data_IF_606556102783
#
_entry.id   IF_606556102783
#
_cell.length_a   1.000
_cell.length_b   1.000
_cell.length_c   1.000
_cell.angle_alpha   90.00
_cell.angle_beta   90.00
_cell.angle_gamma   90.00
#
_symmetry.space_group_name_H-M   'P 1'
#
loop_
_entity.id
_entity.type
_entity.pdbx_description
1 polymer ?
#
# COMPACT_ATOMS: atom_id res chain seq x y z
N UNK A 1 -1.18 -33.88 -10.47
CA UNK A 1 -0.43 -33.95 -8.98
C UNK A 1 -0.83 -32.42 -8.28
N UNK A 2 -2.40 -31.79 -8.58
CA UNK A 2 -2.21 -30.50 -8.46
C UNK A 2 -3.66 -30.26 -6.98
N UNK A 3 -4.29 -31.25 -7.51
CA UNK A 3 -5.61 -31.29 -6.18
C UNK A 3 -5.72 -30.81 -4.46
N UNK A 4 -4.75 -31.50 -4.17
CA UNK A 4 -4.79 -31.40 -2.73
C UNK A 4 -3.90 -30.08 -2.26
N UNK A 5 -3.14 -29.76 -3.18
CA UNK A 5 -2.31 -27.72 -3.14
C UNK A 5 -3.59 -26.98 -3.53
N UNK A 6 -4.35 -27.19 -4.40
CA UNK A 6 -5.61 -26.32 -4.63
C UNK A 6 -6.45 -26.39 -3.62
N UNK A 7 -6.74 -27.07 -2.71
CA UNK A 7 -7.65 -27.51 -1.87
C UNK A 7 -6.74 -26.96 -0.29
N UNK A 8 -5.49 -26.65 -0.09
CA UNK A 8 -4.63 -25.85 0.77
C UNK A 8 -5.05 -24.36 0.36
N UNK A 9 -4.93 -23.93 -0.56
CA UNK A 9 -5.18 -22.90 -1.26
C UNK A 9 -6.81 -22.05 -0.83
N UNK A 10 -7.63 -23.28 -1.25
CA UNK A 10 -8.82 -22.74 -0.71
C UNK A 10 -9.33 -22.40 0.39
N UNK A 11 -9.09 -23.63 1.27
CA UNK A 11 -9.30 -23.71 2.66
C UNK A 11 -8.37 -22.36 3.54
N UNK A 12 -7.32 -21.26 2.73
CA UNK A 12 -6.93 -20.55 3.35
C UNK A 12 -7.56 -18.98 3.03
N UNK A 13 -8.65 -19.20 2.10
CA UNK A 13 -9.63 -17.83 1.39
C UNK A 13 -11.04 -17.69 2.25
N UNK A 14 -11.10 -16.37 2.18
CA UNK A 14 -12.43 -15.46 2.59
C UNK A 14 -13.53 -16.63 1.76
N UNK A 15 -14.73 -16.67 2.65
CA UNK A 15 -16.38 -17.76 1.90
C UNK A 15 -16.35 -16.88 0.76
N UNK A 16 -16.35 -15.62 0.34
CA UNK A 16 -16.90 -14.91 -0.90
C UNK A 16 -15.51 -15.14 -1.98
N UNK A 17 -14.43 -15.67 -1.74
CA UNK A 17 -13.32 -15.69 -2.77
C UNK A 17 -13.86 -17.00 -3.13
N UNK A 18 -14.21 -18.55 -2.23
CA UNK A 18 -13.75 -19.75 -2.56
C UNK A 18 -14.60 -19.92 -3.78
N UNK A 19 -15.86 -19.22 -3.67
CA UNK A 19 -17.18 -19.55 -4.72
C UNK A 19 -16.85 -18.82 -5.80
N UNK A 20 -16.09 -18.11 -6.33
CA UNK A 20 -15.71 -17.65 -7.38
C UNK A 20 -14.40 -18.70 -7.90
N UNK A 21 -14.08 -19.46 -7.60
CA UNK A 21 -12.01 -20.14 -7.87
C UNK A 21 -13.14 -21.60 -7.04
N UNK A 22 -14.29 -22.65 -7.30
CA UNK A 22 -14.12 -23.71 -6.78
C UNK A 22 -14.12 -24.78 -7.88
N UNK A 23 -13.99 -24.05 -9.06
CA UNK A 23 -14.29 -24.87 -10.03
C UNK A 23 -13.06 -25.76 -10.79
N UNK A 24 -12.00 -24.86 -10.31
CA UNK A 24 -10.41 -24.60 -11.11
C UNK A 24 -9.87 -25.54 -10.12
N UNK A 25 -9.38 -26.52 -11.31
CA UNK A 25 -9.12 -27.48 -10.69
C UNK A 25 -7.53 -27.68 -10.93
N UNK A 26 -6.43 -26.75 -11.92
CA UNK A 26 -5.33 -26.63 -11.77
C UNK A 26 -4.82 -25.62 -10.57
N UNK A 27 -3.78 -25.64 -10.21
CA UNK A 27 -2.84 -24.85 -9.35
C UNK A 27 -2.37 -23.61 -9.86
N UNK A 28 -2.16 -23.59 -11.52
CA UNK A 28 -1.59 -22.58 -11.97
C UNK A 28 -2.63 -22.15 -12.16
N UNK A 29 -3.99 -22.22 -13.08
CA UNK A 29 -4.85 -21.63 -13.00
C UNK A 29 -5.81 -20.63 -12.04
N UNK A 30 -5.63 -21.50 -10.62
CA UNK A 30 -6.08 -20.58 -9.55
C UNK A 30 -5.57 -19.94 -9.27
N UNK A 31 -4.12 -19.88 -8.96
CA UNK A 31 -3.50 -19.16 -8.86
C UNK A 31 -3.42 -17.60 -10.18
N UNK A 32 -3.66 -17.80 -11.45
CA UNK A 32 -3.41 -16.83 -12.06
C UNK A 32 -4.95 -16.30 -12.32
N UNK A 33 -5.94 -16.65 -11.75
CA UNK A 33 -7.15 -16.51 -11.65
C UNK A 33 -7.42 -15.24 -10.29
N UNK A 34 -6.67 -15.91 -9.11
CA UNK A 34 -6.64 -15.28 -8.08
C UNK A 34 -5.60 -13.72 -8.60
N UNK A 35 -4.61 -14.05 -9.22
CA UNK A 35 -3.56 -13.01 -9.31
C UNK A 35 -4.05 -11.74 -10.30
N UNK A 36 -5.09 -12.38 -11.61
CA UNK A 36 -5.71 -11.56 -11.94
C UNK A 36 -7.02 -10.84 -11.57
N UNK A 37 -7.40 -11.51 -10.80
CA UNK A 37 -8.77 -10.95 -9.88
C UNK A 37 -8.65 -9.83 -8.70
N UNK A 38 -7.60 -10.10 -8.44
CA UNK A 38 -6.88 -9.40 -6.69
C UNK A 38 -5.59 -8.73 -6.84
N UNK A 39 -4.89 -9.64 -7.69
CA UNK A 39 -3.34 -8.93 -7.70
C UNK A 39 -3.01 -8.36 -9.24
N UNK A 40 -4.24 -8.01 -9.81
CA UNK A 40 -4.29 -7.84 -11.18
C UNK A 40 -3.59 -6.10 -11.76
N UNK A 41 -2.21 -6.11 -12.19
CA UNK A 41 -1.45 -4.79 -12.41
C UNK A 41 -2.31 -4.14 -13.64
N UNK A 42 -3.52 -3.80 -13.66
CA UNK A 42 -4.22 -3.82 -14.42
C UNK A 42 -4.47 -1.59 -13.97
N UNK A 43 -4.04 -0.88 -15.28
CA UNK A 43 -3.55 0.45 -15.60
C UNK A 43 -4.74 1.00 -14.38
N UNK A 44 -6.14 0.51 -14.44
CA UNK A 44 -7.28 1.08 -13.69
C UNK A 44 -6.59 1.13 -12.16
N UNK A 45 -6.28 -0.27 -11.59
CA UNK A 45 -5.81 -0.29 -9.91
C UNK A 45 -4.56 0.75 -9.95
N UNK A 46 -3.48 0.65 -10.93
CA UNK A 46 -2.40 1.36 -10.91
C UNK A 46 -2.79 3.08 -10.47
N UNK A 47 -3.85 3.26 -11.53
CA UNK A 47 -4.26 4.57 -11.08
C UNK A 47 -4.99 4.80 -9.80
N UNK A 48 -5.80 3.84 -9.53
CA UNK A 48 -6.66 4.06 -8.26
C UNK A 48 -5.34 4.44 -7.38
N UNK A 49 -4.67 3.36 -7.24
CA UNK A 49 -3.25 3.18 -6.24
C UNK A 49 -2.98 4.88 -6.41
N UNK A 50 -2.28 5.86 -7.18
CA UNK A 50 -1.69 6.73 -7.17
C UNK A 50 -2.54 7.86 -6.96
N UNK A 51 -4.09 7.37 -6.99
CA UNK A 51 -4.90 8.46 -6.72
C UNK A 51 -4.91 8.32 -4.98
N UNK A 52 -4.99 7.17 -4.71
CA UNK A 52 -4.91 7.06 -3.11
C UNK A 52 -3.97 7.37 -2.35
N UNK A 53 -2.89 7.73 -2.98
CA UNK A 53 -1.17 7.57 -2.68
C UNK A 53 -1.42 9.25 -2.23
N UNK A 54 -1.77 10.31 -3.46
CA UNK A 54 -1.87 11.51 -3.31
C UNK A 54 -3.34 12.40 -2.62
N UNK A 55 -4.26 11.63 -1.97
CA UNK A 55 -4.88 12.01 -1.23
C UNK A 55 -5.03 10.95 0.12
N UNK A 56 -3.55 11.00 0.29
CA UNK A 56 -3.58 10.23 1.49
C UNK A 56 -3.57 11.28 2.63
N UNK A 57 -4.24 11.07 3.40
CA UNK A 57 -4.42 12.13 5.15
C UNK A 57 -5.21 11.70 6.16
N UNK A 58 -3.94 11.95 6.99
CA UNK A 58 -4.20 11.70 8.46
C UNK A 58 -6.06 12.10 9.12
N UNK A 59 -6.43 11.19 10.26
CA UNK A 59 -7.57 10.93 10.69
C UNK A 59 -7.03 11.78 11.87
N UNK A 60 -8.43 12.07 12.30
CA UNK A 60 -8.16 13.21 13.75
C UNK A 60 -8.40 12.08 15.23
N UNK A 61 -7.99 10.99 14.74
CA UNK A 61 -8.41 10.10 16.05
C UNK A 61 -7.18 8.64 15.87
N UNK A 62 -6.36 9.26 15.13
CA UNK A 62 -5.14 7.94 14.84
C UNK A 62 -3.97 8.73 15.05
N UNK A 63 -2.84 7.84 15.66
CA UNK A 63 -2.02 8.53 16.36
C UNK A 63 -0.93 8.47 15.08
N UNK A 64 -0.04 9.09 15.28
CA UNK A 64 1.25 9.35 13.90
C UNK A 64 1.99 7.92 13.59
N UNK A 65 2.04 7.53 14.47
CA UNK A 65 2.54 6.16 14.41
C UNK A 65 1.85 5.31 13.51
N UNK A 66 0.27 4.96 13.74
CA UNK A 66 -0.88 4.44 13.47
C UNK A 66 -0.48 4.84 11.99
N UNK A 67 -0.91 5.97 11.88
CA UNK A 67 -0.59 6.73 9.93
C UNK A 67 0.38 6.42 9.23
N UNK A 68 1.65 6.45 10.13
CA UNK A 68 2.73 6.27 9.18
C UNK A 68 2.55 4.77 8.71
N UNK A 69 2.11 3.47 9.66
CA UNK A 69 2.04 2.67 9.22
C UNK A 69 1.27 2.12 8.40
N UNK A 70 -0.22 2.81 8.32
CA UNK A 70 -1.01 3.00 6.84
C UNK A 70 -0.14 3.33 5.87
N UNK A 71 0.27 4.36 5.89
CA UNK A 71 1.56 4.83 4.70
C UNK A 71 2.33 3.39 4.05
N UNK A 72 2.94 2.92 5.15
CA UNK A 72 3.71 1.82 4.96
C UNK A 72 3.36 0.81 4.15
N UNK A 73 2.05 0.56 4.53
CA UNK A 73 1.33 -0.73 3.64
C UNK A 73 1.25 0.06 2.70
N UNK A 74 0.28 1.21 2.06
CA UNK A 74 0.11 1.24 0.54
C UNK A 74 1.33 1.33 0.15
N UNK A 75 2.53 2.08 0.60
CA UNK A 75 3.65 1.84 -0.12
C UNK A 75 3.95 0.19 -0.71
N UNK A 76 3.96 -0.24 0.18
CA UNK A 76 4.03 -1.93 0.08
C UNK A 76 2.85 -2.78 -1.31
N UNK A 77 1.63 -2.13 -1.14
CA UNK A 77 0.90 -2.39 -2.27
C UNK A 77 1.06 -1.45 -3.36
N UNK A 78 1.46 -0.53 -3.49
CA UNK A 78 1.84 0.23 -4.99
C UNK A 78 3.10 -0.47 -5.39
N UNK A 79 4.40 -1.02 -4.41
CA UNK A 79 4.98 -2.50 -4.68
C UNK A 79 4.84 -3.30 -5.24
N UNK A 80 4.11 -4.21 -5.00
CA UNK A 80 3.37 -5.02 -5.15
C UNK A 80 2.95 -5.34 -7.06
N UNK A 81 2.44 -3.91 -6.73
CA UNK A 81 2.10 -3.42 -8.41
C UNK A 81 3.48 -3.40 -9.56
N UNK A 82 4.72 -3.61 -9.10
CA UNK A 82 5.90 -3.34 -9.52
C UNK A 82 6.13 -1.48 -9.75
N UNK A 83 5.30 -0.92 -9.23
CA UNK A 83 5.94 0.48 -9.25
C UNK A 83 6.38 0.92 -7.98
N UNK A 84 7.60 1.82 -8.21
CA UNK A 84 8.01 2.52 -6.83
C UNK A 84 8.33 3.81 -6.90
N UNK A 85 7.52 4.13 -5.66
CA UNK A 85 7.56 5.93 -5.44
C UNK A 85 8.76 5.91 -4.99
N UNK A 86 8.98 7.45 -5.78
CA UNK A 86 10.32 8.11 -5.67
C UNK A 86 10.53 8.36 -4.01
N UNK A 87 11.97 8.05 -3.51
CA UNK A 87 12.18 8.54 -2.16
C UNK A 87 11.72 9.96 -1.66
N UNK A 88 12.06 11.19 -2.39
CA UNK A 88 11.23 12.05 -2.25
C UNK A 88 10.16 11.97 -1.42
N UNK A 89 9.61 11.51 -2.02
CA UNK A 89 7.94 11.37 -2.24
C UNK A 89 7.57 10.48 -1.03
N UNK A 90 8.50 9.21 -0.96
CA UNK A 90 8.22 8.69 0.38
C UNK A 90 8.29 9.25 1.49
N UNK A 91 8.77 10.39 1.95
CA UNK A 91 8.84 11.03 2.72
C UNK A 91 7.83 12.58 2.80
N UNK A 92 8.41 13.27 1.90
CA UNK A 92 7.53 14.62 1.55
C UNK A 92 5.84 13.96 1.88
N UNK A 93 5.12 13.29 1.23
CA UNK A 93 3.83 12.63 1.28
C UNK A 93 3.12 12.44 2.70
N UNK A 94 4.10 11.84 3.19
CA UNK A 94 3.42 11.40 4.76
C UNK A 94 3.23 12.76 5.47
N UNK A 95 4.26 13.75 5.60
CA UNK A 95 4.48 14.83 6.17
C UNK A 95 3.06 15.97 5.86
N UNK A 96 2.98 15.85 4.25
CA UNK A 96 1.87 16.77 3.78
C UNK A 96 0.59 16.14 4.40
N UNK A 97 0.30 15.06 4.56
CA UNK A 97 -0.91 14.37 5.25
C UNK A 97 -1.02 14.42 6.70
N UNK A 98 0.06 15.40 7.33
CA UNK A 98 -0.52 15.22 8.65
C UNK A 98 -1.64 16.22 8.71
N UNK A 99 -2.36 16.26 9.78
CA UNK A 99 -3.24 17.37 10.20
C UNK A 99 -2.70 18.51 10.49
N UNK A 100 -3.73 19.69 10.12
CA UNK A 100 -3.20 21.31 10.24
C UNK A 100 -2.50 21.36 11.61
N UNK A 101 -3.02 21.01 12.81
CA UNK A 101 -2.36 21.02 14.22
C UNK A 101 -0.58 20.91 13.92
N UNK A 102 -0.22 20.15 12.98
CA UNK A 102 0.79 19.56 13.02
C UNK A 102 1.98 20.37 12.17
N UNK A 103 1.81 21.66 11.34
CA UNK A 103 1.77 22.27 10.45
C UNK A 103 3.22 23.13 10.73
N UNK A 104 3.19 23.66 11.82
CA UNK A 104 4.84 23.79 12.67
C UNK A 104 5.89 22.38 12.54
N UNK A 105 5.24 20.92 13.05
CA UNK A 105 6.00 20.35 12.85
C UNK A 105 6.83 19.93 11.38
N UNK A 106 5.96 19.69 10.40
CA UNK A 106 6.04 19.92 9.22
C UNK A 106 6.97 20.78 8.45
N UNK A 107 7.01 22.01 9.02
CA UNK A 107 7.52 23.03 8.36
C UNK A 107 9.03 22.70 8.91
N UNK A 108 8.95 22.62 10.41
CA UNK A 108 10.35 23.15 11.17
C UNK A 108 11.29 21.30 10.54
N UNK A 109 10.83 20.38 10.23
CA UNK A 109 10.83 18.90 9.99
C UNK A 109 12.11 19.31 8.28
N UNK A 110 10.71 20.05 7.26
CA UNK A 110 11.15 19.98 5.88
C UNK A 110 12.55 21.06 5.87
N UNK A 111 12.42 21.90 7.06
CA UNK A 111 14.09 23.24 6.72
C UNK A 111 14.45 23.00 7.56
N UNK A 112 14.68 22.02 8.54
CA UNK A 112 15.40 21.29 9.85
C UNK A 112 16.61 21.11 9.73
N UNK A 113 16.64 20.36 8.24
CA UNK A 113 17.75 19.98 7.54
C UNK A 113 18.89 20.56 7.62
N UNK A 114 18.82 22.00 7.46
CA UNK A 114 20.09 23.05 7.07
C UNK A 114 20.72 23.54 8.26
N UNK A 115 20.11 23.23 9.47
CA UNK A 115 20.89 24.16 10.58
C UNK A 115 22.20 23.45 11.40
N UNK A 116 22.31 22.39 10.55
CA UNK A 116 23.40 21.32 11.14
C UNK A 116 24.72 21.56 10.41
N UNK A 117 24.51 22.79 9.65
CA UNK A 117 26.23 23.21 8.66
C UNK A 117 26.15 24.57 9.18
N UNK A 118 25.38 24.97 10.06
CA UNK A 118 26.18 26.30 10.32
C UNK A 118 27.19 26.51 11.93
N UNK A 119 27.62 25.71 12.28
CA UNK A 119 28.72 25.21 13.56
C UNK A 119 30.06 24.84 13.06
N UNK A 120 30.75 25.80 12.37
CA UNK A 120 32.35 25.21 12.59
C UNK A 120 33.30 26.79 12.84
#
# INVERSE_FOLDING_TARGET
MNQSACGLIRNCLSQEIKYGVVIETSIVKLWKTLENKYLMKSVENHLHMKRWLYRFQMRHMITIDEHLNNFTKLLADILNLDENVRDEDKTLLPLNSLLDEFENYTTTLIHGKEVSTMVR
#
